data_IF_962291133913
#
_entry.id   IF_962291133913
#
_cell.length_a   1.000
_cell.length_b   1.000
_cell.length_c   1.000
_cell.angle_alpha   90.00
_cell.angle_beta   90.00
_cell.angle_gamma   90.00
#
_symmetry.space_group_name_H-M   'P 1'
#
loop_
_entity.id
_entity.type
_entity.pdbx_description
1 polymer ?
#
# COMPACT_ATOMS: atom_id res chain seq x y z
N UNK A 1 -19.48 -12.86 6.92
CA UNK A 1 -18.27 -13.37 7.51
C UNK A 1 -17.69 -11.96 8.07
N UNK A 2 -17.86 -12.11 9.32
CA UNK A 2 -17.33 -10.85 9.92
C UNK A 2 -15.78 -10.84 10.01
N UNK A 3 -14.94 -10.53 9.52
CA UNK A 3 -13.56 -10.19 9.32
C UNK A 3 -13.08 -9.65 11.00
N UNK A 4 -12.45 -10.52 11.85
CA UNK A 4 -12.24 -9.64 13.11
C UNK A 4 -10.36 -9.18 12.46
N UNK A 5 -10.73 -7.32 12.46
CA UNK A 5 -9.34 -7.03 12.06
C UNK A 5 -8.45 -6.88 13.61
N UNK A 6 -7.67 -7.13 13.56
CA UNK A 6 -6.84 -6.59 14.77
C UNK A 6 -6.14 -5.04 14.90
N UNK A 7 -7.08 -4.60 15.96
CA UNK A 7 -6.71 -2.85 15.65
C UNK A 7 -5.22 -2.45 15.74
N UNK A 8 -4.86 -1.82 14.12
CA UNK A 8 -3.26 -1.53 14.27
C UNK A 8 -4.00 -0.04 15.28
N UNK A 9 -2.64 0.16 16.11
CA UNK A 9 -2.74 1.72 16.85
C UNK A 9 -1.50 2.21 16.13
N UNK A 10 -1.86 3.55 15.07
CA UNK A 10 -0.61 4.19 14.77
C UNK A 10 -0.38 5.00 16.07
N UNK A 11 1.16 4.81 16.49
CA UNK A 11 1.17 5.50 18.08
C UNK A 11 2.37 6.41 17.68
N UNK A 12 2.40 7.02 16.55
CA UNK A 12 3.75 7.63 16.09
C UNK A 12 3.39 7.76 14.30
N UNK A 13 2.99 9.16 13.86
CA UNK A 13 3.44 9.34 12.22
C UNK A 13 3.99 10.53 12.42
N UNK A 14 5.42 10.30 11.42
CA UNK A 14 6.31 11.09 11.27
C UNK A 14 6.15 12.40 10.26
N UNK A 15 6.45 13.87 11.24
CA UNK A 15 5.88 14.96 11.15
C UNK A 15 7.67 15.82 10.72
N UNK A 16 8.25 15.33 9.66
CA UNK A 16 9.19 15.99 8.78
C UNK A 16 8.75 16.22 7.20
N UNK A 17 9.95 16.56 6.68
CA UNK A 17 9.48 16.97 5.40
C UNK A 17 9.19 16.27 4.38
N UNK A 18 10.37 15.02 4.96
CA UNK A 18 9.86 13.64 3.46
C UNK A 18 8.56 12.67 3.72
N UNK A 19 7.79 13.15 4.30
CA UNK A 19 7.32 12.21 4.61
C UNK A 19 5.28 13.29 4.50
N UNK A 20 4.45 12.80 3.59
CA UNK A 20 3.46 13.44 3.43
C UNK A 20 2.76 13.74 4.93
N UNK A 21 1.94 15.04 5.19
CA UNK A 21 1.18 15.30 6.22
C UNK A 21 -0.20 14.54 6.00
N UNK A 22 -0.95 14.15 7.33
CA UNK A 22 -1.98 13.03 7.31
C UNK A 22 -3.20 13.77 6.97
N UNK A 23 -3.61 14.03 5.49
CA UNK A 23 -4.66 14.31 5.52
C UNK A 23 -6.30 14.12 6.54
N UNK A 24 -5.84 12.73 6.92
CA UNK A 24 -6.64 11.65 7.36
C UNK A 24 -6.73 11.07 8.93
N UNK A 25 -7.70 10.70 9.69
CA UNK A 25 -7.80 10.00 10.83
C UNK A 25 -7.17 8.86 10.60
N UNK A 26 -5.17 8.84 11.18
CA UNK A 26 -4.49 7.78 11.65
C UNK A 26 -5.77 6.79 12.54
N UNK A 27 -6.80 7.27 13.31
CA UNK A 27 -7.83 6.17 13.94
C UNK A 27 -8.57 5.22 13.10
N UNK A 28 -8.96 5.70 11.77
CA UNK A 28 -9.49 4.81 11.13
C UNK A 28 -8.06 3.54 10.19
N UNK A 29 -7.60 3.69 10.54
CA UNK A 29 -5.64 2.75 9.88
C UNK A 29 -6.70 1.68 10.27
N UNK A 30 -5.85 1.00 9.31
CA UNK A 30 -5.75 -0.83 9.11
C UNK A 30 -4.84 -1.07 8.32
N UNK A 31 -4.25 -2.29 8.54
CA UNK A 31 -3.12 -3.37 8.06
C UNK A 31 -3.94 -4.01 7.17
N UNK A 32 -4.26 -4.48 5.77
CA UNK A 32 -4.52 -5.29 4.77
C UNK A 32 -3.72 -5.56 3.81
N UNK A 33 -4.03 -6.93 3.10
CA UNK A 33 -3.10 -7.45 2.15
C UNK A 33 -3.57 -6.53 0.68
N UNK A 34 -2.19 -6.80 0.00
CA UNK A 34 -2.28 -5.79 -1.05
C UNK A 34 -3.42 -6.39 -2.06
N UNK A 35 -3.75 -7.62 -2.29
CA UNK A 35 -5.50 -8.42 -2.91
C UNK A 35 -6.23 -7.68 -2.04
N UNK A 36 -6.62 -7.09 -0.85
CA UNK A 36 -7.81 -6.74 -0.37
C UNK A 36 -7.66 -5.02 -0.27
N UNK A 37 -7.10 -4.55 -0.65
CA UNK A 37 -7.19 -2.76 -1.17
C UNK A 37 -8.26 -3.00 -2.05
N UNK A 38 -9.24 -1.62 -1.41
CA UNK A 38 -10.32 -1.11 -2.46
C UNK A 38 -10.01 -0.30 -3.31
N UNK A 39 -10.37 -0.29 -4.37
CA UNK A 39 -11.01 1.04 -4.96
C UNK A 39 -11.22 2.83 -3.96
N UNK A 40 -10.24 3.19 -4.29
CA UNK A 40 -10.60 4.86 -2.96
C UNK A 40 -9.90 4.66 -1.88
N UNK A 41 -9.56 3.20 -1.26
CA UNK A 41 -8.47 3.62 -0.33
C UNK A 41 -7.37 4.20 -0.33
N UNK A 42 -7.04 4.77 1.13
CA UNK A 42 -6.20 5.66 0.73
C UNK A 42 -4.39 4.85 1.15
N UNK A 43 -3.58 5.50 0.64
CA UNK A 43 -2.63 3.85 0.71
C UNK A 43 -1.64 4.95 1.56
N UNK A 44 -0.80 4.70 3.01
CA UNK A 44 -0.29 5.58 3.81
C UNK A 44 1.30 4.62 3.72
N UNK A 45 1.76 3.86 3.95
CA UNK A 45 3.00 3.14 4.29
C UNK A 45 2.79 1.58 3.63
N UNK A 46 3.99 0.87 3.20
CA UNK A 46 4.39 -0.46 2.85
C UNK A 46 5.07 -0.90 4.48
N UNK A 47 5.45 -1.99 4.56
CA UNK A 47 6.11 -2.72 5.56
C UNK A 47 7.24 -3.84 4.91
N UNK A 48 8.46 -3.05 4.71
CA UNK A 48 9.63 -4.00 4.80
C UNK A 48 10.16 -4.61 6.05
N UNK A 49 10.20 -6.17 6.05
CA UNK A 49 11.15 -7.02 7.19
C UNK A 49 11.18 -8.14 6.91
N UNK A 50 12.37 -8.57 7.28
CA UNK A 50 12.61 -10.28 6.68
C UNK A 50 11.68 -11.17 7.75
N UNK A 51 11.33 -12.54 7.04
CA UNK A 51 10.27 -13.18 7.35
C UNK A 51 10.12 -13.48 9.02
N UNK A 52 8.99 -12.21 9.18
CA UNK A 52 8.09 -12.59 10.09
C UNK A 52 8.06 -11.80 11.49
N UNK A 53 9.30 -10.35 11.48
CA UNK A 53 8.92 -9.18 12.20
C UNK A 53 8.87 -8.16 11.01
N UNK A 54 7.89 -7.33 11.10
CA UNK A 54 7.67 -6.28 10.57
C UNK A 54 8.29 -4.89 11.28
N UNK A 55 9.59 -4.74 11.39
CA UNK A 55 10.23 -3.59 12.30
C UNK A 55 9.52 -2.11 11.82
N UNK A 56 9.05 -1.56 11.56
CA UNK A 56 8.40 -0.59 11.29
C UNK A 56 7.58 -0.27 10.05
N UNK A 57 6.45 0.70 9.72
CA UNK A 57 5.69 0.93 8.79
C UNK A 57 7.00 2.22 7.93
N UNK A 58 7.04 1.88 6.75
CA UNK A 58 7.54 2.96 5.63
C UNK A 58 6.75 3.59 4.87
N UNK A 59 6.47 5.17 5.71
CA UNK A 59 5.54 5.90 5.12
C UNK A 59 5.71 6.49 4.29
N UNK A 60 4.69 6.78 3.23
CA UNK A 60 5.12 7.71 2.10
C UNK A 60 5.15 8.75 2.34
N UNK A 61 6.22 9.65 1.32
CA UNK A 61 6.01 11.41 1.29
C UNK A 61 5.00 11.46 0.82
N UNK A 62 4.10 10.51 -0.40
CA UNK A 62 2.82 11.40 -1.05
C UNK A 62 2.11 9.81 -0.75
N UNK A 63 0.87 10.35 0.14
CA UNK A 63 -0.61 9.50 0.61
C UNK A 63 -0.90 9.49 -1.01
N UNK A 64 -1.30 7.88 -1.53
CA UNK A 64 -1.94 8.34 -2.56
C UNK A 64 -3.82 7.05 -2.56
N UNK A 65 -4.92 8.06 -3.28
CA UNK A 65 -6.03 6.80 -3.49
C UNK A 65 -5.60 5.80 -4.12
N UNK A 66 -5.97 4.56 -3.98
CA UNK A 66 -5.75 3.41 -4.80
C UNK A 66 -6.86 3.35 -5.65
N UNK A 67 -6.22 2.64 -6.83
CA UNK A 67 -7.58 2.36 -8.02
C UNK A 67 -6.64 0.90 -8.26
N UNK A 68 -6.86 -0.09 -7.48
CA UNK A 68 -6.53 -1.91 -8.12
C UNK A 68 -7.07 -2.05 -9.25
N UNK A 69 -5.87 -2.64 -10.06
CA UNK A 69 -5.99 -3.32 -11.37
C UNK A 69 -5.50 -4.93 -11.53
N UNK A 70 -5.49 -5.53 -12.67
CA UNK A 70 -4.83 -6.32 -12.40
C UNK A 70 -3.48 -6.02 -13.04
N UNK A 71 -2.39 -7.02 -12.36
CA UNK A 71 -0.93 -6.92 -12.49
C UNK A 71 -0.67 -7.36 -14.21
N UNK A 72 -0.23 -6.48 -14.81
CA UNK A 72 0.25 -6.43 -16.45
C UNK A 72 1.45 -6.45 -16.71
N UNK A 73 2.26 -7.82 -16.73
CA UNK A 73 3.70 -7.91 -16.61
C UNK A 73 3.93 -7.75 -17.95
N UNK A 74 3.44 -7.16 -18.90
CA UNK A 74 4.02 -7.01 -20.30
C UNK A 74 3.57 -5.59 -20.58
N UNK A 75 3.53 -4.68 -19.97
CA UNK A 75 2.88 -3.09 -19.48
C UNK A 75 4.22 -2.42 -20.14
N UNK A 76 5.49 -2.78 -19.36
CA UNK A 76 6.75 -2.70 -20.15
C UNK A 76 7.73 -1.42 -19.24
N UNK A 77 6.40 -1.00 -18.15
CA UNK A 77 7.21 -0.06 -17.38
C UNK A 77 8.44 -0.05 -16.48
N UNK A 78 8.80 1.21 -16.24
CA UNK A 78 9.99 0.37 -14.56
C UNK A 78 9.44 -0.31 -13.64
N UNK A 79 8.58 0.02 -12.99
CA UNK A 79 7.74 -0.15 -11.77
C UNK A 79 7.13 -2.01 -12.12
N UNK A 80 6.78 -2.04 -13.13
CA UNK A 80 6.16 -3.64 -13.35
C UNK A 80 7.78 -4.49 -13.57
N UNK A 81 8.67 -3.79 -14.39
CA UNK A 81 9.89 -4.71 -14.23
C UNK A 81 10.39 -5.10 -13.10
N UNK A 82 10.36 -4.30 -11.88
CA UNK A 82 11.01 -4.67 -10.63
C UNK A 82 10.02 -6.09 -10.24
N UNK A 83 8.59 -6.66 -10.57
CA UNK A 83 8.10 -7.67 -10.29
C UNK A 83 8.01 -8.77 -11.34
N UNK A 84 8.70 -8.28 -12.45
CA UNK A 84 8.68 -9.30 -13.89
C UNK A 84 8.99 -11.04 -13.46
N UNK A 85 9.86 -11.00 -12.11
CA UNK A 85 10.26 -12.04 -11.58
C UNK A 85 9.93 -12.64 -10.36
N UNK A 86 8.86 -11.82 -9.97
CA UNK A 86 8.02 -12.34 -8.64
C UNK A 86 7.46 -13.32 -8.99
N UNK A 87 7.61 -14.66 -7.93
CA UNK A 87 6.94 -15.83 -7.91
C UNK A 87 5.87 -15.76 -6.57
N UNK A 88 4.68 -15.67 -7.41
CA UNK A 88 3.02 -15.47 -7.34
C UNK A 88 2.43 -14.17 -7.88
N UNK A 89 0.78 -14.13 -7.31
CA UNK A 89 0.29 -13.26 -7.57
C UNK A 89 0.92 -11.83 -7.25
N UNK A 90 0.65 -11.08 -8.12
CA UNK A 90 1.03 -9.34 -7.74
C UNK A 90 -0.53 -9.24 -8.77
N UNK A 91 -0.30 -7.41 -8.05
CA UNK A 91 -1.53 -6.36 -8.15
C UNK A 91 -1.20 -5.51 -8.35
N UNK A 92 -1.56 -4.52 -9.31
CA UNK A 92 -1.36 -3.06 -9.16
C UNK A 92 -2.47 -2.24 -8.20
N UNK A 93 -1.72 -1.64 -7.41
CA UNK A 93 -2.91 -0.48 -6.91
C UNK A 93 -2.84 0.71 -7.12
N UNK A 94 -1.96 1.48 -8.39
CA UNK A 94 -1.98 2.46 -8.75
C UNK A 94 -2.73 2.66 -10.08
N UNK A 95 -3.31 4.15 -10.62
CA UNK A 95 -3.91 4.33 -11.62
C UNK A 95 -3.08 5.45 -11.60
N UNK A 96 -2.47 5.90 -13.13
CA UNK A 96 -2.43 6.98 -13.45
C UNK A 96 -2.28 8.71 -12.65
N UNK A 97 -1.78 8.79 -11.07
CA UNK A 97 -1.87 9.28 -10.44
C UNK A 97 -0.64 9.32 -9.34
N UNK A 98 -0.01 11.04 -8.84
CA UNK A 98 0.69 11.69 -9.72
C UNK A 98 1.85 11.44 -10.72
N UNK A 99 2.55 10.46 -9.94
CA UNK A 99 3.68 9.88 -11.03
C UNK A 99 3.53 9.27 -12.23
N UNK A 100 2.20 8.98 -13.03
CA UNK A 100 2.09 8.35 -14.33
C UNK A 100 2.91 6.69 -14.11
N UNK A 101 2.81 6.03 -13.02
CA UNK A 101 3.87 4.84 -12.80
C UNK A 101 2.95 3.78 -12.44
N UNK A 102 3.03 2.73 -12.87
CA UNK A 102 1.82 1.84 -11.74
C UNK A 102 2.71 1.35 -10.85
N UNK A 103 2.03 0.67 -9.80
CA UNK A 103 2.25 0.34 -8.80
C UNK A 103 1.81 -0.98 -7.83
N UNK A 104 3.18 -2.04 -8.73
CA UNK A 104 3.14 -3.37 -8.89
C UNK A 104 3.45 -3.93 -7.10
N UNK A 105 2.55 -4.64 -6.55
CA UNK A 105 2.84 -5.71 -5.13
C UNK A 105 2.35 -7.03 -5.33
N UNK A 106 3.35 -7.34 -4.73
CA UNK A 106 3.15 -8.91 -4.01
C UNK A 106 1.49 -8.81 -3.35
N UNK A 107 0.40 -9.65 -4.02
CA UNK A 107 -0.48 -9.70 -3.43
C UNK A 107 -0.74 -9.84 -1.91
N UNK A 108 -0.02 -10.64 -1.33
CA UNK A 108 0.21 -11.02 0.00
C UNK A 108 0.86 -9.92 0.98
N UNK A 109 1.30 -9.10 0.18
CA UNK A 109 2.27 -8.12 1.10
C UNK A 109 1.06 -7.05 1.95
N UNK A 110 1.59 -6.83 2.90
CA UNK A 110 0.81 -5.77 4.11
C UNK A 110 1.02 -4.51 3.76
N UNK A 111 -0.27 -3.83 3.71
CA UNK A 111 0.03 -2.43 3.43
C UNK A 111 -0.80 -1.91 4.35
N UNK A 112 -0.46 -0.40 4.84
CA UNK A 112 -1.39 0.39 5.21
C UNK A 112 -2.43 1.01 5.33
N UNK A 113 -3.80 1.22 5.05
CA UNK A 113 -4.51 2.13 4.56
C UNK A 113 -5.68 2.75 5.73
N UNK A 114 -5.94 3.88 5.01
CA UNK A 114 -7.45 4.47 5.58
C UNK A 114 -8.35 3.86 4.70
N UNK A 115 -9.21 3.21 5.28
CA UNK A 115 -10.70 2.69 4.10
C UNK A 115 -11.73 4.13 3.01
N UNK A 116 -11.41 3.49 1.84
CA UNK A 116 -12.75 4.70 1.30
C UNK A 116 -13.52 4.86 2.48
N UNK A 117 -14.23 6.33 2.48
CA UNK A 117 -15.94 6.20 3.41
C UNK A 117 -17.01 6.24 2.36
#
# INVERSE_FOLDING_TARGET
MFVEFFPVVVTAYPADEDHAPLLVDPAAARMVRADQVADGDTVLASFSGPQGRMPAADYFNDQYTARPKPYDPTCGCGSCATMADHEGPVVDLGDDNPWDVCDPWPAADPVLIIPAA
#
